data_IF_268130973037
#
_entry.id   IF_268130973037
#
_cell.length_a   1.000
_cell.length_b   1.000
_cell.length_c   1.000
_cell.angle_alpha   90.00
_cell.angle_beta   90.00
_cell.angle_gamma   90.00
#
_symmetry.space_group_name_H-M   'P 1'
#
loop_
_entity.id
_entity.type
_entity.pdbx_description
1 polymer ?
#
# COMPACT_ATOMS: atom_id res chain seq x y z
N UNK A 1 -47.12 3.90 -7.10
CA UNK A 1 -46.23 3.50 -6.35
C UNK A 1 -46.42 4.46 -4.94
N UNK A 2 -46.55 3.24 -3.76
CA UNK A 2 -47.05 3.81 -2.59
C UNK A 2 -46.26 5.06 -1.64
N UNK A 3 -46.41 5.37 -0.90
CA UNK A 3 -45.62 6.33 0.03
C UNK A 3 -44.22 6.09 0.79
N UNK A 4 -44.61 4.34 0.73
CA UNK A 4 -44.20 3.62 1.42
C UNK A 4 -42.59 3.16 0.72
N UNK A 5 -43.10 2.28 -0.74
CA UNK A 5 -42.27 2.40 -1.34
C UNK A 5 -41.53 3.41 -2.19
N UNK A 6 -42.29 4.87 -2.23
CA UNK A 6 -40.69 5.83 -2.38
C UNK A 6 -39.91 6.21 -1.23
N UNK A 7 -40.36 6.06 0.11
CA UNK A 7 -39.33 5.97 1.26
C UNK A 7 -38.31 5.12 1.00
N UNK A 8 -38.85 3.75 0.80
CA UNK A 8 -37.33 2.81 0.47
C UNK A 8 -36.65 2.74 -0.91
N UNK A 9 -37.24 3.74 -1.84
CA UNK A 9 -36.42 3.58 -2.79
C UNK A 9 -35.64 5.00 -2.98
N UNK A 10 -36.00 5.93 -1.52
CA UNK A 10 -35.31 6.99 -1.56
C UNK A 10 -33.81 6.45 -0.51
N UNK A 11 -34.52 5.76 0.23
CA UNK A 11 -33.44 5.08 1.35
C UNK A 11 -32.50 4.52 0.62
N UNK A 12 -33.00 3.69 -0.25
CA UNK A 12 -31.65 2.86 -0.97
C UNK A 12 -30.59 3.85 -2.02
N UNK A 13 -31.88 4.82 -2.66
CA UNK A 13 -30.65 5.70 -3.27
C UNK A 13 -29.50 6.59 -2.43
N UNK A 14 -29.93 7.12 -1.17
CA UNK A 14 -29.24 7.58 -0.24
C UNK A 14 -28.16 7.06 -0.01
N UNK A 15 -28.40 5.23 -0.11
CA UNK A 15 -27.59 4.40 0.78
C UNK A 15 -26.49 4.41 0.14
N UNK A 16 -26.85 3.94 -1.53
CA UNK A 16 -26.39 4.35 -2.88
C UNK A 16 -25.01 5.23 -3.10
N UNK A 17 -25.86 6.47 -2.83
CA UNK A 17 -25.29 7.53 -2.96
C UNK A 17 -24.07 7.98 -1.65
N UNK A 18 -24.44 7.57 -0.91
CA UNK A 18 -23.49 7.95 0.58
C UNK A 18 -22.49 6.27 0.35
N UNK A 19 -22.62 5.27 0.32
CA UNK A 19 -21.86 4.59 -0.17
C UNK A 19 -20.76 4.96 -1.63
N UNK A 20 -21.28 5.38 -2.96
CA UNK A 20 -20.02 6.44 -3.37
C UNK A 20 -19.59 7.62 -2.82
N UNK A 21 -19.88 8.10 -2.08
CA UNK A 21 -19.54 9.45 -2.11
C UNK A 21 -18.29 8.92 -0.49
N UNK A 22 -18.65 7.77 0.23
CA UNK A 22 -17.96 6.94 1.09
C UNK A 22 -16.30 6.27 0.46
N UNK A 23 -16.57 5.39 -0.81
CA UNK A 23 -15.46 5.12 -1.84
C UNK A 23 -15.15 6.16 -2.16
N UNK A 24 -15.19 7.40 -2.58
CA UNK A 24 -14.67 8.64 -2.95
C UNK A 24 -13.42 8.91 -2.36
N UNK A 25 -13.24 8.80 -0.76
CA UNK A 25 -12.51 9.46 0.25
C UNK A 25 -11.54 9.20 0.49
N UNK A 26 -10.87 7.84 0.27
CA UNK A 26 -9.45 7.57 0.41
C UNK A 26 -8.91 7.60 -0.95
N UNK A 27 -7.54 8.70 -0.73
CA UNK A 27 -6.41 9.02 -1.83
C UNK A 27 -5.99 7.58 -2.41
N UNK A 28 -5.80 7.22 -3.51
CA UNK A 28 -5.33 6.11 -3.73
C UNK A 28 -4.04 6.00 -3.59
N UNK A 29 -3.20 4.89 -3.16
CA UNK A 29 -1.38 4.95 -2.90
C UNK A 29 -1.17 3.90 -4.40
N UNK A 30 -0.36 4.57 -5.09
CA UNK A 30 0.47 3.55 -5.95
C UNK A 30 1.56 3.70 -5.26
N UNK A 31 2.32 2.29 -4.71
CA UNK A 31 3.77 2.00 -4.00
C UNK A 31 4.40 1.24 -5.16
N UNK A 32 5.84 1.56 -5.42
CA UNK A 32 6.85 0.84 -6.42
C UNK A 32 7.37 0.34 -5.42
N UNK A 33 7.51 -1.13 -5.29
CA UNK A 33 8.67 -1.77 -4.37
C UNK A 33 9.57 -2.67 -5.63
N UNK A 34 10.84 -1.63 -5.66
CA UNK A 34 11.61 -2.18 -6.60
C UNK A 34 12.07 -3.48 -6.35
N UNK A 35 12.12 -3.76 -4.79
CA UNK A 35 12.77 -5.58 -4.16
C UNK A 35 14.46 -4.94 -4.73
N UNK A 36 15.04 -6.20 -4.50
CA UNK A 36 16.81 -6.37 -5.12
C UNK A 36 16.78 -6.05 -6.59
N UNK A 37 16.07 -4.62 -7.05
CA UNK A 37 16.99 -4.61 -8.25
C UNK A 37 17.44 -3.13 -8.32
N UNK A 38 17.94 -2.27 -9.15
CA UNK A 38 18.31 -1.28 -9.84
C UNK A 38 19.13 -0.67 -8.72
N UNK A 39 20.25 -0.50 -9.42
CA UNK A 39 21.91 -0.21 -9.15
C UNK A 39 21.17 1.55 -9.19
N UNK A 40 22.50 2.52 -7.99
CA UNK A 40 22.25 3.61 -7.84
C UNK A 40 21.93 4.65 -9.03
N UNK A 41 22.29 4.58 -10.21
CA UNK A 41 22.48 5.35 -11.28
C UNK A 41 21.19 5.21 -11.89
N UNK A 42 20.86 3.81 -12.14
CA UNK A 42 19.46 3.44 -12.80
C UNK A 42 18.47 3.75 -11.73
N UNK A 43 18.51 3.60 -10.81
CA UNK A 43 17.39 4.24 -9.54
C UNK A 43 16.56 5.65 -9.72
N UNK A 44 17.91 6.49 -10.00
CA UNK A 44 17.66 7.96 -10.22
C UNK A 44 17.03 8.19 -11.37
N UNK A 45 17.69 7.49 -12.97
CA UNK A 45 16.83 7.49 -14.08
C UNK A 45 15.45 7.43 -14.01
N UNK A 46 14.94 6.12 -13.09
CA UNK A 46 13.93 5.95 -13.09
C UNK A 46 12.94 6.19 -12.86
N UNK A 47 13.35 7.13 -11.13
CA UNK A 47 12.95 8.31 -10.65
C UNK A 47 12.76 9.22 -11.16
N UNK A 48 13.55 9.80 -11.79
CA UNK A 48 13.40 10.87 -12.66
C UNK A 48 12.42 11.11 -13.73
N UNK A 49 12.62 9.91 -14.29
CA UNK A 49 11.10 9.88 -15.11
C UNK A 49 9.65 9.68 -14.99
N UNK A 50 9.87 9.27 -13.24
CA UNK A 50 8.35 9.35 -12.87
C UNK A 50 7.88 10.73 -12.28
N UNK A 51 9.57 11.74 -12.13
CA UNK A 51 9.13 12.95 -11.42
C UNK A 51 8.75 14.08 -12.73
N UNK A 52 9.58 13.69 -14.08
CA UNK A 52 9.43 14.38 -14.95
C UNK A 52 7.69 14.11 -15.21
N UNK A 53 7.34 13.01 -15.30
CA UNK A 53 6.01 12.74 -15.97
C UNK A 53 5.29 12.90 -14.68
N UNK A 54 5.37 13.17 -13.35
CA UNK A 54 4.41 14.10 -12.43
C UNK A 54 4.49 15.49 -12.21
N UNK A 55 5.53 16.21 -13.16
CA UNK A 55 6.07 17.33 -12.42
C UNK A 55 4.77 18.92 -12.76
N UNK A 56 4.13 18.38 -13.88
CA UNK A 56 2.93 19.30 -14.38
C UNK A 56 1.37 19.06 -13.82
N UNK A 57 1.01 18.40 -13.17
CA UNK A 57 -0.03 17.82 -12.19
C UNK A 57 -0.06 18.75 -10.67
N UNK A 58 -0.65 18.82 -10.12
CA UNK A 58 -0.79 19.02 -8.80
C UNK A 58 -1.05 17.98 -8.05
N UNK A 59 -0.83 18.21 -6.71
CA UNK A 59 -0.77 17.01 -5.38
C UNK A 59 -2.38 16.30 -5.22
N UNK A 60 -3.49 17.16 -5.63
CA UNK A 60 -4.74 16.70 -5.51
C UNK A 60 -4.98 15.93 -6.73
N UNK A 61 -4.35 15.83 -8.08
CA UNK A 61 -4.80 15.41 -9.20
C UNK A 61 -3.64 13.68 -9.33
N UNK A 62 -3.21 14.02 -8.65
CA UNK A 62 -1.94 12.65 -8.14
C UNK A 62 -2.99 11.70 -7.23
N UNK A 63 -2.84 10.40 -7.44
CA UNK A 63 -2.40 9.66 -6.72
C UNK A 63 -1.34 9.70 -5.21
N UNK A 64 -1.54 9.16 -3.95
CA UNK A 64 -0.04 9.36 -3.19
C UNK A 64 1.09 7.81 -4.22
N UNK A 65 2.26 8.67 -4.59
CA UNK A 65 2.87 8.14 -5.51
C UNK A 65 4.00 7.37 -4.25
N UNK A 66 4.52 6.36 -3.73
CA UNK A 66 5.47 5.75 -3.00
C UNK A 66 6.42 4.94 -3.92
N UNK A 67 7.74 4.99 -3.58
CA UNK A 67 9.13 4.56 -4.23
C UNK A 67 9.85 3.72 -3.47
N UNK A 68 10.03 2.56 -3.32
CA UNK A 68 10.84 2.05 -2.32
C UNK A 68 12.00 1.20 -2.79
N UNK A 69 13.04 2.02 -3.11
CA UNK A 69 14.64 1.79 -3.53
C UNK A 69 15.17 0.91 -2.69
N UNK A 70 16.46 -0.52 -2.86
CA UNK A 70 17.06 -1.17 -1.81
C UNK A 70 17.71 0.29 -1.08
N UNK A 71 17.60 -0.08 -0.12
CA UNK A 71 18.88 1.04 1.14
C UNK A 71 20.10 2.00 0.15
N UNK A 72 20.81 0.72 -0.50
CA UNK A 72 21.84 1.54 -0.99
C UNK A 72 21.87 2.48 -2.44
N UNK A 73 20.46 2.25 -2.96
CA UNK A 73 20.14 3.70 -3.65
C UNK A 73 19.12 4.68 -3.01
N UNK A 74 18.96 4.85 -1.80
CA UNK A 74 17.69 5.53 -0.91
C UNK A 74 18.55 6.72 -1.09
N UNK A 75 19.73 7.10 -0.48
CA UNK A 75 20.58 8.30 -0.54
C UNK A 75 20.21 9.06 -2.08
N UNK A 76 20.78 8.11 -3.28
CA UNK A 76 20.51 8.77 -4.72
C UNK A 76 19.23 9.04 -5.18
N UNK A 77 18.40 8.17 -5.00
CA UNK A 77 16.79 8.96 -5.31
C UNK A 77 16.77 10.05 -4.19
N UNK A 78 16.80 10.24 -3.13
CA UNK A 78 16.54 11.76 -2.48
C UNK A 78 17.23 12.39 -3.28
N UNK A 79 18.67 12.35 -3.49
CA UNK A 79 18.78 13.84 -4.06
C UNK A 79 18.36 13.99 -5.56
N UNK A 80 18.09 13.61 -5.86
CA UNK A 80 16.91 14.13 -7.40
C UNK A 80 15.59 14.05 -6.63
N UNK A 81 15.11 13.46 -6.06
CA UNK A 81 13.94 14.68 -5.17
C UNK A 81 14.17 15.73 -5.11
N UNK A 82 12.92 16.37 -5.98
CA UNK A 82 12.86 18.13 -5.72
C UNK A 82 12.90 18.81 -4.36
N UNK A 83 13.93 19.08 -3.81
CA UNK A 83 13.78 19.97 -2.82
C UNK A 83 13.06 21.42 -2.75
N UNK A 84 12.76 22.00 -4.04
CA UNK A 84 12.89 23.62 -4.53
C UNK A 84 11.36 23.37 -3.77
N UNK A 85 10.68 24.39 -3.26
CA UNK A 85 9.55 24.84 -2.42
C UNK A 85 8.42 25.41 -3.49
N UNK A 86 8.52 24.51 -4.82
CA UNK A 86 7.99 24.68 -6.22
C UNK A 86 6.84 23.48 -5.98
N UNK A 87 5.81 23.63 -4.62
CA UNK A 87 3.92 23.09 -4.59
C UNK A 87 4.34 21.74 -3.70
N UNK A 88 5.27 20.93 -3.20
CA UNK A 88 5.09 20.23 -2.63
C UNK A 88 5.95 18.46 -3.27
N UNK A 89 6.52 17.90 -2.15
CA UNK A 89 7.06 16.47 -3.01
C UNK A 89 6.47 16.06 -3.23
N UNK A 90 5.86 15.44 -4.92
CA UNK A 90 4.96 14.45 -5.02
C UNK A 90 5.31 13.17 -5.35
N UNK A 91 6.11 12.32 -5.03
CA UNK A 91 6.57 11.52 -5.00
C UNK A 91 7.21 11.02 -3.41
N UNK A 92 6.94 9.87 -2.48
CA UNK A 92 7.45 9.70 -1.35
C UNK A 92 8.44 8.76 -1.41
N UNK A 93 9.42 8.41 -0.34
CA UNK A 93 10.17 7.43 -0.50
C UNK A 93 9.79 6.22 0.47
N UNK A 94 10.11 4.65 0.02
CA UNK A 94 9.96 4.15 1.37
C UNK A 94 10.90 3.23 1.58
N UNK A 95 11.84 2.36 3.00
CA UNK A 95 12.45 1.71 3.11
C UNK A 95 11.60 0.41 2.50
N UNK A 96 12.16 -0.64 2.64
CA UNK A 96 12.01 -1.98 2.16
C UNK A 96 12.06 -2.72 3.23
N UNK A 97 12.30 -2.38 4.71
CA UNK A 97 12.51 -3.23 5.67
C UNK A 97 12.50 -2.04 7.12
N UNK A 98 12.81 -2.71 8.11
CA UNK A 98 13.71 -2.01 9.17
C UNK A 98 13.73 -2.61 10.08
N UNK A 99 14.28 -2.58 11.55
CA UNK A 99 14.87 -2.91 12.81
C UNK A 99 13.49 -1.93 13.45
N UNK A 100 13.70 -2.50 14.77
CA UNK A 100 13.10 -2.07 15.56
C UNK A 100 13.44 -1.47 16.69
N UNK A 101 14.38 -2.08 16.51
CA UNK A 101 15.63 -1.00 17.58
C UNK A 101 15.73 0.33 17.16
N UNK A 102 16.07 1.27 18.12
CA UNK A 102 16.86 2.50 17.45
C UNK A 102 18.05 2.46 16.92
N UNK A 103 18.97 1.86 18.02
CA UNK A 103 20.45 1.62 17.61
C UNK A 103 20.81 0.47 18.12
N UNK A 104 21.87 -0.24 18.10
CA UNK A 104 22.74 -1.25 19.21
C UNK A 104 23.19 -2.60 18.44
N UNK A 105 23.47 -3.23 18.61
CA UNK A 105 24.31 -4.56 18.18
C UNK A 105 23.89 -5.47 17.00
N UNK A 106 23.04 -4.98 16.08
CA UNK A 106 22.55 -5.25 15.31
C UNK A 106 23.36 -5.24 13.56
N UNK A 107 24.30 -5.68 13.60
CA UNK A 107 25.25 -5.59 12.31
C UNK A 107 24.33 -6.01 11.12
N UNK A 108 24.22 -5.06 10.32
CA UNK A 108 23.78 -4.93 8.66
C UNK A 108 21.79 -4.46 9.20
N UNK A 109 21.64 -4.37 10.52
CA UNK A 109 19.90 -4.08 9.96
C UNK A 109 19.98 -1.97 10.15
N UNK A 110 18.75 -1.73 9.65
CA UNK A 110 19.05 -0.14 9.78
C UNK A 110 17.24 0.05 10.48
N UNK A 111 17.67 1.21 11.44
CA UNK A 111 16.77 1.80 12.19
C UNK A 111 15.80 2.40 11.49
N UNK A 112 14.43 2.60 12.22
CA UNK A 112 13.65 3.71 11.64
C UNK A 112 13.89 5.07 11.50
N UNK A 113 14.77 5.62 12.44
CA UNK A 113 15.53 6.68 12.19
C UNK A 113 16.35 7.09 11.76
N UNK A 114 17.44 6.01 10.69
CA UNK A 114 18.25 5.94 9.77
C UNK A 114 17.53 6.38 8.27
N UNK A 115 16.38 5.55 8.43
CA UNK A 115 15.17 5.84 7.45
C UNK A 115 14.62 6.97 7.28
N UNK A 116 13.94 7.88 8.43
CA UNK A 116 13.71 9.07 8.11
C UNK A 116 15.40 10.20 7.85
N UNK A 117 16.26 9.96 8.17
CA UNK A 117 17.38 10.69 8.22
C UNK A 117 17.69 10.32 6.81
N UNK A 118 17.04 9.26 6.12
CA UNK A 118 17.90 9.19 4.84
C UNK A 118 16.42 9.33 3.57
N UNK A 119 15.57 10.55 4.43
CA UNK A 119 14.58 10.70 3.37
C UNK A 119 13.07 10.18 3.06
N UNK A 120 13.11 9.14 3.71
CA UNK A 120 12.27 7.73 3.79
C UNK A 120 10.76 8.71 4.29
N UNK A 121 9.43 8.30 3.86
CA UNK A 121 7.99 8.80 4.88
C UNK A 121 7.21 7.71 4.85
N UNK A 122 7.83 6.52 4.58
CA UNK A 122 7.20 4.70 4.45
C UNK A 122 8.10 3.73 4.44
N UNK A 123 7.18 3.04 5.31
CA UNK A 123 8.50 1.55 5.28
C UNK A 123 7.88 0.73 4.52
N UNK A 124 8.14 -0.30 3.94
CA UNK A 124 7.28 -1.64 3.68
C UNK A 124 8.23 -2.67 4.95
N UNK A 125 7.03 -3.80 5.78
CA UNK A 125 7.14 -4.71 6.68
C UNK A 125 6.66 -5.56 6.23
N UNK A 126 7.11 -7.07 6.50
CA UNK A 126 6.10 -8.06 6.48
C UNK A 126 5.97 -8.76 5.29
N UNK A 127 6.64 -8.07 4.04
CA UNK A 127 6.58 -8.67 2.89
C UNK A 127 6.99 -10.27 2.18
N UNK A 128 6.09 -10.74 2.01
CA UNK A 128 5.83 -12.38 1.46
C UNK A 128 7.44 -13.05 1.59
N UNK A 129 8.09 -12.33 0.82
CA UNK A 129 9.65 -13.04 0.76
C UNK A 129 10.52 -12.57 1.79
N UNK A 130 10.16 -11.82 2.92
CA UNK A 130 10.70 -11.75 4.28
C UNK A 130 10.13 -12.94 4.88
N UNK A 131 9.13 -13.24 5.34
CA UNK A 131 8.03 -13.97 5.97
C UNK A 131 9.00 -15.04 5.16
N UNK A 132 9.11 -15.50 4.02
CA UNK A 132 9.60 -16.79 3.46
C UNK A 132 11.27 -17.23 3.89
N UNK A 133 12.09 -16.37 3.19
CA UNK A 133 13.47 -16.29 3.01
C UNK A 133 14.20 -15.97 4.40
N UNK A 134 13.26 -15.34 5.56
CA UNK A 134 14.01 -14.20 6.57
C UNK A 134 13.58 -14.56 8.12
N UNK A 135 12.12 -15.55 7.82
CA UNK A 135 11.61 -16.04 9.01
C UNK A 135 10.89 -14.76 9.92
N UNK A 136 10.23 -13.67 9.04
CA UNK A 136 9.72 -12.46 10.02
C UNK A 136 9.06 -13.09 10.17
N UNK A 137 8.58 -12.86 11.31
CA UNK A 137 7.12 -13.56 12.25
C UNK A 137 6.09 -12.35 12.53
N UNK A 138 4.77 -12.64 12.74
CA UNK A 138 3.84 -11.50 12.38
C UNK A 138 4.14 -10.34 14.37
N UNK A 139 4.78 -11.29 14.89
CA UNK A 139 5.48 -10.38 16.43
C UNK A 139 6.50 -9.46 15.86
N UNK A 140 7.51 -9.94 15.56
CA UNK A 140 8.23 -8.78 14.80
C UNK A 140 7.61 -7.76 13.70
N UNK A 141 6.71 -8.02 13.01
CA UNK A 141 5.82 -6.83 12.22
C UNK A 141 5.40 -6.12 13.31
N UNK A 142 4.54 -6.35 14.44
CA UNK A 142 4.25 -5.71 14.97
C UNK A 142 4.67 -4.73 15.87
N UNK A 143 5.93 -5.30 16.09
CA UNK A 143 7.12 -4.20 16.91
C UNK A 143 7.85 -3.21 15.53
N UNK A 144 7.78 -3.53 14.12
CA UNK A 144 8.35 -3.31 13.15
C UNK A 144 7.59 -1.72 13.29
N UNK A 145 6.03 -2.46 13.29
CA UNK A 145 4.76 -1.26 12.61
C UNK A 145 4.82 -0.28 13.96
N UNK A 146 5.08 -0.72 15.40
CA UNK A 146 4.93 0.27 16.26
C UNK A 146 6.27 1.19 16.39
N UNK A 147 7.15 0.70 15.81
CA UNK A 147 8.96 1.25 15.67
C UNK A 147 8.63 2.48 14.98
N UNK A 148 7.79 2.26 13.92
CA UNK A 148 7.93 2.76 12.63
C UNK A 148 7.11 3.87 12.82
N UNK A 149 5.70 3.86 13.26
CA UNK A 149 4.69 4.74 14.17
C UNK A 149 5.49 5.78 14.90
N UNK A 150 6.25 5.70 15.86
CA UNK A 150 6.73 6.09 17.02
C UNK A 150 8.22 7.02 16.32
N UNK A 151 8.09 7.04 15.19
CA UNK A 151 9.73 7.64 14.11
C UNK A 151 8.69 8.41 13.45
N UNK A 152 7.37 8.49 13.26
CA UNK A 152 6.69 9.24 12.93
C UNK A 152 6.78 8.94 10.81
N UNK A 153 6.99 7.72 11.22
CA UNK A 153 6.88 7.17 9.45
C UNK A 153 5.71 6.23 9.35
N UNK A 154 5.10 6.26 8.07
CA UNK A 154 4.40 5.50 7.52
C UNK A 154 4.49 3.72 7.57
N UNK A 155 3.81 2.98 7.95
CA UNK A 155 4.15 1.55 7.66
C UNK A 155 3.03 0.89 6.39
N UNK A 156 3.72 0.29 5.38
CA UNK A 156 2.88 -0.28 4.46
C UNK A 156 3.18 -1.65 5.16
N UNK A 157 2.02 -2.19 5.51
CA UNK A 157 2.19 -3.77 6.33
C UNK A 157 1.03 -4.93 4.88
N UNK A 158 2.19 -5.59 5.05
CA UNK A 158 2.44 -6.43 3.76
C UNK A 158 1.48 -7.95 4.90
N UNK A 159 0.24 -8.86 4.18
CA UNK A 159 -0.14 -9.92 4.79
C UNK A 159 -0.46 -10.45 3.36
N UNK A 160 -0.61 -11.80 3.43
CA UNK A 160 -0.91 -12.43 2.14
C UNK A 160 -1.31 -14.07 2.79
N UNK A 161 -1.69 -15.26 2.08
CA UNK A 161 -1.59 -16.63 2.14
C UNK A 161 -1.29 -17.03 0.79
N UNK A 162 -0.70 -18.41 1.51
CA UNK A 162 0.11 -19.14 0.35
C UNK A 162 -0.93 -20.13 -0.70
N UNK A 163 -0.28 -20.71 -1.34
CA UNK A 163 -1.60 -21.47 -2.42
C UNK A 163 -2.43 -23.02 -1.63
N UNK A 164 -1.70 -23.34 -0.34
CA UNK A 164 -1.74 -24.32 0.93
C UNK A 164 -2.75 -23.90 1.48
N UNK A 165 -2.75 -22.71 2.03
CA UNK A 165 -3.45 -22.54 2.90
C UNK A 165 -4.99 -22.15 2.32
N UNK A 166 -4.63 -21.66 1.23
CA UNK A 166 -6.39 -20.86 0.47
C UNK A 166 -6.84 -22.36 -0.22
N UNK A 167 -6.05 -23.44 -0.71
CA UNK A 167 -7.04 -24.68 -1.08
C UNK A 167 -7.43 -25.22 -0.04
N UNK A 168 -6.80 -25.16 1.87
CA UNK A 168 -7.36 -25.39 2.35
C UNK A 168 -8.85 -24.86 3.16
N UNK A 169 -9.02 -23.45 2.34
CA UNK A 169 -10.03 -22.91 2.67
C UNK A 169 -9.59 -22.16 3.85
N UNK A 170 -8.47 -21.56 4.30
CA UNK A 170 -7.78 -20.79 5.65
C UNK A 170 -7.75 -19.16 5.40
N UNK A 171 -8.13 -18.88 3.96
CA UNK A 171 -7.59 -17.85 3.63
C UNK A 171 -7.81 -16.38 4.67
N UNK A 172 -9.31 -16.55 4.32
CA UNK A 172 -9.81 -15.38 5.59
C UNK A 172 -9.47 -15.74 7.03
N UNK A 173 -9.01 -16.81 8.00
CA UNK A 173 -8.34 -17.09 9.24
C UNK A 173 -7.41 -16.59 9.23
N UNK A 174 -6.42 -17.18 8.26
CA UNK A 174 -4.95 -16.46 8.13
C UNK A 174 -4.86 -15.38 8.20
N UNK A 175 -5.33 -14.36 6.69
CA UNK A 175 -5.55 -13.43 7.40
C UNK A 175 -5.46 -12.25 8.38
N UNK A 176 -6.95 -12.65 8.87
CA UNK A 176 -7.26 -12.71 9.86
C UNK A 176 -6.26 -12.38 11.20
N UNK A 177 -5.59 -13.57 11.53
CA UNK A 177 -4.82 -13.67 12.30
C UNK A 177 -3.84 -12.63 11.88
N UNK A 178 -2.64 -12.47 10.54
CA UNK A 178 -1.78 -11.66 10.49
C UNK A 178 -2.07 -10.41 10.69
N UNK A 179 -3.03 -9.61 10.24
CA UNK A 179 -3.94 -8.08 10.78
C UNK A 179 -3.81 -7.84 12.16
N UNK A 180 -4.76 -9.00 12.94
CA UNK A 180 -4.71 -8.65 14.65
C UNK A 180 -3.24 -8.66 14.66
N UNK A 181 -2.39 -9.29 14.74
CA UNK A 181 -0.93 -9.86 15.18
C UNK A 181 0.04 -8.31 15.11
N UNK A 182 -0.45 -7.90 13.71
CA UNK A 182 0.19 -6.76 13.32
C UNK A 182 -0.36 -5.53 13.58
N UNK A 183 -1.43 -5.25 14.43
CA UNK A 183 -2.18 -4.47 14.76
C UNK A 183 -1.99 -4.16 16.39
N UNK A 184 -2.04 -5.75 16.85
CA UNK A 184 -2.06 -5.37 17.95
C UNK A 184 -1.71 -4.50 19.07
N UNK A 185 -1.88 -3.41 20.41
CA UNK A 185 -1.98 -2.63 20.65
C UNK A 185 -0.82 -1.41 19.57
N UNK A 186 -1.75 -0.91 19.20
CA UNK A 186 -1.40 -0.19 18.13
C UNK A 186 -2.71 1.33 18.28
N UNK A 187 -3.23 2.41 18.27
CA UNK A 187 -3.78 3.33 18.74
C UNK A 187 -4.75 3.21 17.27
N UNK A 188 -5.79 3.42 17.54
CA UNK A 188 -6.95 3.36 16.07
C UNK A 188 -6.88 4.96 15.37
N UNK A 189 -6.07 5.71 16.05
CA UNK A 189 -5.32 6.91 15.05
C UNK A 189 -4.48 6.50 13.96
N UNK A 190 -3.15 5.50 14.52
CA UNK A 190 -2.24 5.08 14.12
C UNK A 190 -2.59 4.04 13.27
N UNK A 191 -3.64 3.44 13.32
CA UNK A 191 -4.09 2.36 12.42
C UNK A 191 -5.08 2.87 11.27
N UNK A 192 -5.74 4.08 11.41
CA UNK A 192 -5.93 5.22 10.27
C UNK A 192 -4.75 5.24 9.49
N UNK A 193 -3.90 5.75 9.78
CA UNK A 193 -2.51 6.59 9.00
C UNK A 193 -1.56 5.25 8.78
N UNK A 194 -1.99 3.98 8.98
CA UNK A 194 -1.29 3.05 8.33
C UNK A 194 -1.73 2.77 7.17
N UNK A 195 -0.80 1.90 6.18
CA UNK A 195 -1.23 0.97 4.80
C UNK A 195 -0.95 -0.17 5.13
N UNK A 196 -1.92 -1.02 4.80
CA UNK A 196 -1.76 -2.59 4.28
C UNK A 196 -2.09 -2.89 2.83
N UNK A 197 -1.07 -3.79 2.40
CA UNK A 197 -1.10 -4.63 1.07
C UNK A 197 -1.41 -5.89 1.32
N UNK A 198 -2.29 -6.27 0.45
CA UNK A 198 -2.74 -7.95 0.38
C UNK A 198 -2.10 -8.31 -0.91
N UNK A 199 -1.15 -9.19 -0.39
CA UNK A 199 -0.37 -10.36 -1.40
C UNK A 199 -1.25 -11.90 -1.55
N UNK A 200 -1.66 -12.20 -2.57
CA UNK A 200 -1.54 -13.42 -3.02
C UNK A 200 -0.59 -14.11 -3.63
N UNK A 201 0.27 -14.93 -2.18
CA UNK A 201 1.46 -14.82 -2.75
C UNK A 201 1.14 -16.10 -3.56
N UNK A 202 0.42 -16.89 -3.63
CA UNK A 202 0.10 -17.98 -5.01
C UNK A 202 -0.07 -17.27 -6.24
N UNK A 203 -0.24 -15.86 -6.37
CA UNK A 203 -0.51 -15.13 -7.80
C UNK A 203 0.97 -14.14 -8.01
N UNK A 204 1.61 -14.23 -6.63
CA UNK A 204 2.88 -13.48 -7.44
C UNK A 204 4.40 -14.43 -8.52
N UNK A 205 4.68 -14.01 -9.04
CA UNK A 205 5.45 -14.49 -9.89
C UNK A 205 5.44 -15.58 -10.21
N UNK A 206 4.27 -16.23 -10.55
CA UNK A 206 4.02 -17.64 -11.12
C UNK A 206 3.60 -17.67 -12.40
N UNK A 207 2.97 -16.36 -12.64
CA UNK A 207 2.24 -16.53 -13.73
C UNK A 207 0.47 -16.63 -13.78
N UNK A 208 0.39 -17.30 -12.52
CA UNK A 208 -0.87 -17.40 -12.24
C UNK A 208 -1.66 -15.93 -11.91
N UNK A 209 -2.96 -15.29 -11.85
CA UNK A 209 -3.72 -14.40 -11.73
C UNK A 209 -4.71 -14.26 -10.35
N UNK A 210 -4.42 -13.52 -9.72
CA UNK A 210 -6.02 -13.16 -8.85
C UNK A 210 -7.11 -12.34 -9.34
N UNK A 211 -8.02 -12.94 -9.34
CA UNK A 211 -9.26 -11.91 -10.03
C UNK A 211 -9.50 -11.04 -9.26
N UNK A 212 -9.89 -9.69 -9.78
CA UNK A 212 -10.23 -8.78 -8.67
C UNK A 212 -11.53 -8.66 -8.08
N UNK A 213 -12.09 -9.50 -8.75
CA UNK A 213 -13.09 -9.24 -7.49
C UNK A 213 -12.80 -10.08 -6.17
N UNK A 214 -11.74 -11.80 -6.76
CA UNK A 214 -11.49 -12.31 -5.12
C UNK A 214 -10.67 -11.03 -4.63
N UNK A 215 -9.80 -10.98 -5.14
CA UNK A 215 -9.00 -9.81 -4.85
C UNK A 215 -9.86 -8.62 -3.73
N UNK A 216 -10.94 -8.01 -4.05
CA UNK A 216 -11.81 -7.28 -3.37
C UNK A 216 -12.50 -7.59 -2.36
N UNK A 217 -13.09 -8.85 -2.10
CA UNK A 217 -13.67 -9.77 -1.36
C UNK A 217 -12.40 -9.65 0.08
N UNK A 218 -11.13 -10.33 -0.11
CA UNK A 218 -10.73 -10.72 0.59
C UNK A 218 -10.16 -9.50 1.16
N UNK A 219 -9.87 -8.14 0.31
CA UNK A 219 -9.39 -6.69 0.93
C UNK A 219 -10.56 -6.09 1.55
N UNK A 220 -12.15 -6.42 1.02
CA UNK A 220 -13.10 -6.09 2.16
C UNK A 220 -13.18 -6.72 3.62
N UNK A 221 -12.76 -8.33 3.63
CA UNK A 221 -12.23 -8.64 4.88
C UNK A 221 -11.59 -8.47 5.77
N UNK A 222 -10.28 -7.76 5.25
CA UNK A 222 -8.96 -7.18 5.66
C UNK A 222 -9.61 -6.32 6.47
N UNK A 223 -10.35 -5.30 5.86
CA UNK A 223 -11.10 -4.18 6.01
C UNK A 223 -11.96 -4.14 7.50
N UNK A 224 -13.01 -5.19 7.10
CA UNK A 224 -13.75 -5.81 8.52
C UNK A 224 -13.08 -5.60 9.58
N UNK A 225 -11.95 -7.04 9.87
CA UNK A 225 -10.81 -6.71 10.58
C UNK A 225 -10.09 -5.80 11.27
N UNK A 226 -9.83 -4.72 10.41
CA UNK A 226 -9.63 -3.37 10.77
C UNK A 226 -10.67 -2.41 11.79
N UNK A 227 -12.16 -2.90 11.36
CA UNK A 227 -12.70 -1.98 12.03
C UNK A 227 -13.10 -2.94 12.96
N UNK A 228 -13.03 -4.40 13.18
CA UNK A 228 -13.05 -5.21 14.19
C UNK A 228 -11.93 -4.97 15.68
N UNK A 229 -10.82 -4.58 15.00
CA UNK A 229 -9.62 -4.37 16.07
C UNK A 229 -9.82 -2.52 16.47
N UNK A 230 -10.13 -1.68 15.59
CA UNK A 230 -9.26 -0.19 15.69
C UNK A 230 -10.73 0.38 15.51
N UNK A 231 -11.73 0.09 15.16
CA UNK A 231 -13.35 0.95 14.81
C UNK A 231 -13.64 1.31 13.32
N UNK A 232 -14.75 1.56 13.61
CA UNK A 232 -15.14 2.22 12.33
C UNK A 232 -14.67 3.29 11.47
N UNK A 233 -14.14 4.61 12.50
CA UNK A 233 -13.35 5.26 11.80
C UNK A 233 -11.78 5.17 11.12
N UNK A 234 -11.16 4.23 11.95
CA UNK A 234 -10.08 3.66 11.52
C UNK A 234 -10.09 2.85 10.10
N UNK A 235 -11.28 2.00 10.32
CA UNK A 235 -11.24 1.40 9.06
C UNK A 235 -11.88 1.41 7.52
N UNK A 236 -12.48 3.12 7.72
CA UNK A 236 -12.98 4.02 6.63
C UNK A 236 -11.81 4.78 6.33
N UNK A 237 -10.60 5.03 6.79
CA UNK A 237 -9.79 5.56 6.72
C UNK A 237 -8.14 4.91 6.37
N UNK A 238 -8.32 3.74 6.65
CA UNK A 238 -6.96 2.81 6.00
C UNK A 238 -7.27 3.02 4.36
N UNK A 239 -6.04 2.99 3.40
CA UNK A 239 -5.86 2.21 2.83
C UNK A 239 -5.43 0.88 2.32
N UNK A 240 -5.88 0.05 1.79
CA UNK A 240 -5.71 -1.37 1.18
C UNK A 240 -5.61 -1.50 0.18
N UNK A 241 -3.58 -1.83 -0.16
CA UNK A 241 -3.74 -1.78 -1.66
C UNK A 241 -4.00 -3.32 -2.11
N UNK A 242 -3.57 -3.66 -3.06
CA UNK A 242 -3.78 -4.94 -3.37
C UNK A 242 -2.11 -4.88 -4.05
N UNK A 243 -1.26 -6.03 -3.84
CA UNK A 243 0.18 -6.51 -3.83
C UNK A 243 0.13 -7.75 -4.73
N UNK A 244 -0.92 -8.28 -5.64
CA UNK A 244 -0.23 -9.56 -6.60
C UNK A 244 -0.17 -8.70 -7.71
N UNK A 245 -0.38 -9.47 -8.75
CA UNK A 245 0.35 -9.04 -10.45
C UNK A 245 -0.18 -7.70 -10.88
N UNK A 246 0.19 -6.51 -10.61
CA UNK A 246 -0.37 -5.83 -11.30
C UNK A 246 0.58 -4.78 -12.32
N UNK A 247 -0.40 -4.84 -13.76
CA UNK A 247 0.09 -4.15 -14.78
C UNK A 247 -0.48 -3.09 -15.24
N UNK A 248 -0.24 -2.15 -16.29
CA UNK A 248 -0.54 -1.42 -16.85
C UNK A 248 -2.22 -1.75 -17.61
N UNK A 249 -2.21 -3.37 -18.29
CA UNK A 249 -3.46 -3.79 -18.56
C UNK A 249 -4.35 -3.83 -17.31
N UNK A 250 -4.01 -4.20 -16.21
CA UNK A 250 -4.77 -4.80 -15.37
C UNK A 250 -5.03 -3.93 -14.22
N UNK A 251 -4.61 -2.31 -14.03
CA UNK A 251 -4.85 -1.58 -13.20
C UNK A 251 -5.87 -0.83 -13.22
N UNK A 252 -6.50 -1.02 -14.22
CA UNK A 252 -7.89 0.43 -14.13
C UNK A 252 -9.14 -0.76 -13.71
N UNK A 253 -9.37 -1.81 -13.91
CA UNK A 253 -10.48 -3.40 -13.14
C UNK A 253 -10.07 -3.05 -11.90
N UNK A 254 -8.82 -3.10 -11.44
CA UNK A 254 -8.27 -3.56 -9.87
C UNK A 254 -9.14 -2.36 -9.22
N UNK A 255 -8.80 -0.71 -9.70
CA UNK A 255 -8.84 0.30 -9.08
C UNK A 255 -10.37 0.65 -9.07
N UNK A 256 -11.35 0.25 -9.97
CA UNK A 256 -12.59 0.23 -10.22
C UNK A 256 -13.26 -0.76 -9.02
N UNK A 257 -12.50 -1.21 -7.89
CA UNK A 257 -13.49 -1.97 -7.08
C UNK A 257 -13.41 -1.29 -5.91
N UNK A 258 -14.33 -1.46 -4.89
CA UNK A 258 -14.99 -0.40 -3.67
C UNK A 258 -13.79 -0.69 -2.49
N UNK A 259 -12.81 -1.91 -2.42
CA UNK A 259 -12.55 -2.22 -0.97
C UNK A 259 -10.86 -2.02 -1.69
N UNK A 260 -10.39 -1.94 -2.57
CA UNK A 260 -8.71 -1.41 -2.93
C UNK A 260 -8.58 0.01 -3.52
N UNK A 261 -8.11 0.19 -2.73
CA UNK A 261 -7.36 1.52 -2.36
C UNK A 261 -6.33 2.59 -3.08
N UNK A 262 -5.41 1.00 -3.99
CA UNK A 262 -4.12 1.44 -4.84
C UNK A 262 -3.74 0.22 -4.78
N UNK A 263 -2.44 -0.23 -5.31
CA UNK A 263 -1.55 -1.42 -5.45
C UNK A 263 -0.08 -1.10 -5.46
N UNK A 264 0.73 -2.07 -4.38
CA UNK A 264 2.01 -2.23 -4.07
C UNK A 264 2.90 -3.18 -5.43
N UNK A 265 3.34 -2.66 -6.20
CA UNK A 265 3.78 -3.22 -7.55
C UNK A 265 5.66 -3.34 -7.48
N UNK A 266 5.33 -4.88 -8.22
CA UNK A 266 6.61 -4.70 -7.90
C UNK A 266 7.27 -4.85 -9.79
N UNK A 267 7.95 -5.69 -10.30
CA UNK A 267 8.38 -5.67 -11.64
C UNK A 267 8.08 -4.66 -12.40
N UNK A 268 6.16 -3.69 -12.79
CA UNK A 268 6.15 -2.72 -13.64
C UNK A 268 6.31 -1.96 -12.97
N UNK A 269 7.25 -1.34 -11.63
CA UNK A 269 7.37 -0.77 -11.45
C UNK A 269 9.15 -0.56 -11.62
N UNK A 270 9.68 -0.90 -12.54
CA UNK A 270 11.01 -1.23 -12.68
C UNK A 270 11.58 -0.21 -14.01
N UNK A 271 10.24 0.16 -14.21
CA UNK A 271 10.68 1.63 -15.68
C UNK A 271 9.78 2.20 -15.54
N UNK A 272 9.96 3.25 -15.57
CA UNK A 272 9.00 4.67 -15.30
C UNK A 272 7.91 5.23 -16.38
N UNK A 273 8.33 4.39 -17.77
CA UNK A 273 7.75 4.62 -19.00
C UNK A 273 6.23 3.20 -17.90
N UNK A 274 6.44 2.62 -17.95
CA UNK A 274 5.32 1.52 -17.09
C UNK A 274 4.65 1.66 -15.87
N UNK A 275 5.05 2.49 -15.04
CA UNK A 275 4.55 3.10 -13.82
C UNK A 275 3.93 4.47 -14.08
N UNK A 276 4.53 5.38 -14.90
CA UNK A 276 3.72 6.25 -15.16
C UNK A 276 2.72 6.41 -15.93
N UNK A 277 2.04 4.79 -16.96
CA UNK A 277 0.81 4.75 -17.28
C UNK A 277 -0.14 3.60 -16.05
N UNK A 278 0.22 3.07 -15.15
CA UNK A 278 -0.39 3.18 -14.08
C UNK A 278 -1.00 3.89 -13.19
N UNK A 279 -0.48 5.23 -13.10
CA UNK A 279 -0.46 6.16 -12.48
C UNK A 279 -1.26 7.04 -13.39
N UNK A 280 -1.49 7.50 -14.49
CA UNK A 280 -1.97 8.16 -15.53
C UNK A 280 -3.77 7.28 -15.23
N UNK A 281 -3.44 6.00 -15.68
CA UNK A 281 -4.66 5.19 -15.46
C UNK A 281 -5.65 5.24 -14.03
N UNK A 282 -4.83 5.43 -12.83
CA UNK A 282 -5.68 5.46 -11.70
C UNK A 282 -5.80 6.84 -11.30
N UNK A 283 -5.13 7.86 -12.16
CA UNK A 283 -5.70 9.29 -11.96
C UNK A 283 -6.94 9.21 -13.11
N UNK A 284 -6.97 8.91 -14.34
CA UNK A 284 -8.48 8.88 -14.57
C UNK A 284 -9.80 8.43 -14.05
N UNK A 285 -9.39 7.37 -12.98
CA UNK A 285 -10.74 6.67 -12.04
C UNK A 285 -11.48 7.57 -11.76
N UNK A 286 -9.84 8.18 -10.82
CA UNK A 286 -10.56 9.38 -9.65
C UNK A 286 -11.18 10.59 -10.17
N UNK A 287 -11.08 10.94 -11.44
CA UNK A 287 -11.86 12.33 -12.22
C UNK A 287 -13.31 12.03 -12.31
N UNK A 288 -13.42 10.59 -13.09
CA UNK A 288 -15.05 10.10 -13.79
C UNK A 288 -15.83 10.25 -12.31
N UNK A 289 -15.46 10.21 -11.13
CA UNK A 289 -16.23 9.59 -9.88
C UNK A 289 -16.16 10.83 -9.08
#
# INVERSE_FOLDING_TARGET
>A
MNKLQLKYFQSIILMFLRTKEKIMSRKPIIAGNWKMNLCREQAKEVFEGVKNFVKDYTAQELPTIVIAPVFTSISAVESVKCNCGCGGNKISIAGQNCHWENSGAFTGEISVEMLKDAGCDYVIIGHSERRQYFSETDEMINKKAKAILAGGLIPIICCGETLEQREAGETDSWIAGQIRAALSGISSEDVAKSVIAYEPIWAIGTGKTCDSDEANRVIAMIRSVVKDVAGSEAADSIRILYGGSVKPSTIEEQMSKSDIDGALIGGASLKAESLNEIIEKTMKLSLVH
#
